data_IF_037981616757
#
_entry.id   IF_037981616757
#
_cell.length_a   1.000
_cell.length_b   1.000
_cell.length_c   1.000
_cell.angle_alpha   90.00
_cell.angle_beta   90.00
_cell.angle_gamma   90.00
#
_symmetry.space_group_name_H-M   'P 1'
#
loop_
_entity.id
_entity.type
_entity.pdbx_description
1 polymer ?
#
# COMPACT_ATOMS: atom_id res chain seq x y z
N UNK A 1 -4.75 5.66 28.67
CA UNK A 1 -4.50 6.61 27.45
C UNK A 1 -5.37 6.73 26.36
N UNK A 2 -6.07 7.87 26.25
CA UNK A 2 -6.78 8.06 24.84
C UNK A 2 -6.29 8.45 24.19
N UNK A 3 -6.11 7.31 22.50
CA UNK A 3 -5.82 7.65 21.73
C UNK A 3 -6.38 7.85 20.68
N UNK A 4 -6.13 8.95 19.70
CA UNK A 4 -7.44 8.91 18.31
C UNK A 4 -6.64 8.43 17.05
N UNK A 5 -7.09 6.89 16.45
CA UNK A 5 -5.94 6.68 15.31
C UNK A 5 -6.97 6.91 14.45
N UNK A 6 -6.83 7.69 13.08
CA UNK A 6 -7.38 7.40 11.69
C UNK A 6 -7.31 8.62 10.94
N UNK A 7 -7.88 9.16 9.93
CA UNK A 7 -9.63 8.65 9.85
C UNK A 7 -8.95 7.38 8.92
N UNK A 8 -10.04 6.34 9.12
CA UNK A 8 -10.19 5.30 8.27
C UNK A 8 -11.37 5.71 7.01
N UNK A 9 -10.98 5.00 5.67
CA UNK A 9 -11.62 5.84 4.51
C UNK A 9 -11.82 4.58 4.25
N UNK A 10 -11.74 3.65 4.62
CA UNK A 10 -12.66 2.42 3.67
C UNK A 10 -11.78 1.50 2.28
N UNK A 11 -11.35 0.70 1.93
CA UNK A 11 -10.91 -0.41 0.78
C UNK A 11 -9.53 0.67 0.33
N UNK A 12 -8.82 1.23 0.49
CA UNK A 12 -7.16 1.61 0.52
C UNK A 12 -6.28 1.13 1.32
N UNK A 13 -4.98 0.67 0.77
CA UNK A 13 -4.20 0.43 1.74
C UNK A 13 -3.49 0.96 2.80
N UNK A 14 -4.08 2.56 2.91
CA UNK A 14 -4.10 3.52 4.18
C UNK A 14 -5.22 2.75 4.99
N UNK A 15 -6.15 2.41 4.51
CA UNK A 15 -7.12 1.64 5.84
C UNK A 15 -6.91 0.22 6.42
N UNK A 16 -6.38 -0.39 5.34
CA UNK A 16 -5.67 -1.85 5.74
C UNK A 16 -4.70 -1.35 6.52
N UNK A 17 -3.58 -0.39 6.45
CA UNK A 17 -2.95 -0.13 7.67
C UNK A 17 -3.25 0.41 8.86
N UNK A 18 -4.46 1.37 8.92
CA UNK A 18 -4.73 1.25 10.30
C UNK A 18 -5.54 0.42 10.48
N UNK A 19 -6.01 -0.42 10.55
CA UNK A 19 -7.00 -1.09 10.73
C UNK A 19 -5.87 -2.15 11.42
N UNK A 20 -5.02 -2.64 10.70
CA UNK A 20 -3.78 -4.00 11.20
C UNK A 20 -3.11 -2.96 12.37
N UNK A 21 -2.88 -2.03 12.48
CA UNK A 21 -2.31 -0.95 13.31
C UNK A 21 -2.89 -1.09 14.81
N UNK A 22 -4.66 -0.85 14.57
CA UNK A 22 -4.99 -0.27 15.48
C UNK A 22 -5.20 -2.54 16.23
N UNK A 23 -5.72 -3.20 15.44
CA UNK A 23 -5.34 -4.85 16.13
C UNK A 23 -4.40 -5.09 16.83
N UNK A 24 -2.87 -4.58 16.40
CA UNK A 24 -1.93 -4.98 16.39
C UNK A 24 -1.42 -3.69 18.24
N UNK A 25 -1.85 -2.83 18.19
CA UNK A 25 -1.80 -2.39 19.32
C UNK A 25 -2.82 -2.67 20.39
N UNK A 26 -4.00 -3.37 20.18
CA UNK A 26 -4.58 -3.57 20.63
C UNK A 26 -4.01 -4.97 21.37
N UNK A 27 -3.67 -5.90 20.99
CA UNK A 27 -2.74 -7.61 21.33
C UNK A 27 -1.20 -6.64 22.30
N UNK A 28 -1.49 -6.35 22.49
CA UNK A 28 -0.09 -5.42 23.07
C UNK A 28 -0.01 -4.87 24.75
N UNK A 29 -1.32 -3.95 24.98
CA UNK A 29 -1.42 -3.36 25.98
C UNK A 29 -2.73 -2.26 26.11
N UNK A 30 -3.41 -3.25 27.41
CA UNK A 30 -4.78 -3.58 27.91
C UNK A 30 -5.33 -1.85 28.39
N UNK A 31 -4.70 -0.84 28.51
CA UNK A 31 -4.39 0.22 28.73
C UNK A 31 -4.43 1.37 28.17
N UNK A 32 -4.59 1.14 26.95
CA UNK A 32 -4.78 1.77 25.30
C UNK A 32 -5.84 1.87 25.33
N UNK A 33 -7.08 2.76 25.06
CA UNK A 33 -8.40 3.79 24.96
C UNK A 33 -8.38 4.14 23.53
N UNK A 34 -7.97 2.98 22.66
CA UNK A 34 -8.16 3.35 21.53
C UNK A 34 -9.54 3.58 20.37
N UNK A 35 -9.67 5.07 20.43
CA UNK A 35 -10.73 5.46 19.65
C UNK A 35 -10.48 5.47 17.71
N UNK A 36 -11.31 4.73 17.09
CA UNK A 36 -10.88 5.58 15.49
C UNK A 36 -11.79 6.35 14.66
N UNK A 37 -10.97 6.93 13.97
CA UNK A 37 -11.41 8.13 13.56
C UNK A 37 -12.63 7.81 11.98
N UNK A 38 -13.37 7.79 11.59
CA UNK A 38 -13.96 7.34 10.73
C UNK A 38 -14.90 8.27 10.08
N UNK A 39 -15.11 8.12 8.59
CA UNK A 39 -16.01 9.56 8.07
C UNK A 39 -17.36 8.96 7.95
N UNK A 40 -17.97 9.62 7.77
CA UNK A 40 -19.79 9.36 7.75
C UNK A 40 -19.77 8.85 6.52
N UNK A 41 -20.93 7.60 6.52
CA UNK A 41 -21.25 6.74 5.58
C UNK A 41 -19.97 6.19 5.47
N UNK A 42 -18.48 5.66 5.96
CA UNK A 42 -17.96 4.81 6.23
C UNK A 42 -17.81 3.69 7.32
N UNK A 43 -17.99 2.24 7.90
CA UNK A 43 -18.22 1.43 8.37
C UNK A 43 -16.95 0.71 8.81
N UNK A 44 -16.13 0.80 9.80
CA UNK A 44 -15.32 0.33 10.27
C UNK A 44 -15.79 -1.54 10.36
N UNK A 45 -15.00 -2.19 9.72
CA UNK A 45 -15.90 -3.40 9.94
C UNK A 45 -15.53 -4.34 11.07
N UNK A 46 -14.49 -3.74 12.35
CA UNK A 46 -14.63 -4.72 13.33
C UNK A 46 -15.10 -3.74 14.79
N UNK A 47 -15.75 -4.30 15.14
CA UNK A 47 -16.91 -3.32 16.01
C UNK A 47 -16.11 -3.47 17.47
N UNK A 48 -14.94 -4.06 17.72
CA UNK A 48 -14.08 -3.83 18.87
C UNK A 48 -13.74 -2.44 19.12
N UNK A 49 -13.49 -1.52 18.65
CA UNK A 49 -12.74 -0.79 18.69
C UNK A 49 -14.01 0.86 19.15
N UNK A 50 -14.21 1.69 19.58
CA UNK A 50 -15.11 2.83 19.93
C UNK A 50 -14.69 3.54 18.41
N UNK A 51 -15.66 3.97 17.52
CA UNK A 51 -15.44 5.19 16.88
C UNK A 51 -15.93 6.20 17.02
N UNK A 52 -15.40 7.24 16.67
CA UNK A 52 -15.58 8.84 16.37
C UNK A 52 -15.65 9.15 14.67
N UNK A 53 -17.16 9.41 14.31
CA UNK A 53 -17.50 9.67 13.29
C UNK A 53 -17.16 11.03 12.76
N UNK A 54 -16.58 11.65 11.45
CA UNK A 54 -16.20 12.37 10.91
C UNK A 54 -17.23 12.82 10.20
N UNK A 55 -17.85 14.26 10.14
CA UNK A 55 -19.26 14.66 9.06
C UNK A 55 -18.25 14.61 7.52
N UNK A 56 -19.35 13.81 6.68
CA UNK A 56 -18.63 13.94 5.13
C UNK A 56 -18.20 15.27 4.40
N UNK A 57 -18.44 16.21 4.62
CA UNK A 57 -18.06 17.39 4.38
C UNK A 57 -16.61 17.73 4.83
N UNK A 58 -15.94 17.13 5.92
CA UNK A 58 -14.79 17.46 6.14
C UNK A 58 -13.54 16.26 5.23
N UNK A 59 -14.48 15.28 4.75
CA UNK A 59 -13.92 14.35 3.62
C UNK A 59 -13.13 14.81 2.37
N UNK A 60 -11.35 14.62 2.43
CA UNK A 60 -10.18 15.25 1.74
C UNK A 60 -10.21 13.52 0.58
N UNK A 61 -10.88 13.19 -0.32
CA UNK A 61 -10.84 12.41 -0.89
C UNK A 61 -9.78 13.06 -2.37
N UNK A 62 -9.18 11.70 -2.85
CA UNK A 62 -7.92 12.30 -3.82
C UNK A 62 -9.05 12.72 -5.22
N UNK A 63 -10.25 12.18 -6.01
CA UNK A 63 -11.06 13.70 -6.20
C UNK A 63 -11.42 14.98 -6.10
N UNK A 64 -11.47 14.84 -4.69
CA UNK A 64 -11.97 16.81 -4.18
C UNK A 64 -10.32 17.36 -4.37
N UNK A 65 -9.07 16.99 -4.29
CA UNK A 65 -8.10 17.62 -5.00
C UNK A 65 -8.43 18.37 -6.64
N UNK A 66 -9.13 17.73 -7.11
CA UNK A 66 -9.62 18.02 -8.35
C UNK A 66 -10.41 19.49 -8.48
N UNK A 67 -10.81 20.45 -7.40
CA UNK A 67 -11.62 21.41 -7.91
C UNK A 67 -12.12 22.47 -6.41
N UNK A 68 -11.28 21.87 -5.60
CA UNK A 68 -11.88 22.77 -4.28
C UNK A 68 -10.52 23.19 -3.14
N UNK A 69 -9.90 24.15 -3.07
CA UNK A 69 -8.63 24.47 -2.31
C UNK A 69 -8.36 24.59 -1.01
N UNK A 70 -7.41 25.27 -0.37
CA UNK A 70 -6.94 25.36 0.60
C UNK A 70 -8.51 25.71 1.80
N UNK A 71 -9.02 26.19 1.23
CA UNK A 71 -10.61 26.48 2.10
C UNK A 71 -11.20 25.33 2.35
N UNK A 72 -11.66 23.94 1.54
CA UNK A 72 -12.07 23.16 2.43
C UNK A 72 -11.07 21.97 3.10
N UNK A 73 -9.52 22.06 2.78
CA UNK A 73 -8.60 21.49 3.77
C UNK A 73 -8.82 22.07 5.66
N UNK A 74 -9.09 23.65 5.27
CA UNK A 74 -9.08 24.44 6.75
C UNK A 74 -10.46 23.77 7.28
N UNK A 75 -11.74 23.86 6.39
CA UNK A 75 -12.48 23.31 7.32
C UNK A 75 -12.65 22.04 7.42
N UNK A 76 -12.14 21.14 6.85
CA UNK A 76 -11.60 19.84 7.63
C UNK A 76 -11.15 19.73 8.43
N UNK A 77 -9.94 20.16 8.45
CA UNK A 77 -9.04 20.16 9.74
C UNK A 77 -9.34 20.87 10.90
N UNK A 78 -10.43 21.99 10.66
CA UNK A 78 -10.81 22.45 11.83
C UNK A 78 -12.01 21.52 12.55
N UNK A 79 -12.72 20.44 11.65
CA UNK A 79 -13.44 19.81 12.94
C UNK A 79 -12.73 18.74 13.21
N UNK A 80 -11.98 18.10 12.60
CA UNK A 80 -10.53 17.37 12.85
C UNK A 80 -10.70 17.72 14.18
N UNK A 81 -9.82 18.71 14.46
CA UNK A 81 -9.26 19.16 15.71
C UNK A 81 -10.13 19.58 16.64
N UNK A 82 -11.26 19.93 16.47
CA UNK A 82 -12.62 19.99 17.20
C UNK A 82 -12.84 18.81 18.17
N UNK A 83 -12.69 17.79 17.11
CA UNK A 83 -13.15 16.12 17.58
C UNK A 83 -12.09 15.64 18.39
N UNK A 84 -11.37 15.91 18.63
CA UNK A 84 -9.43 15.06 18.69
C UNK A 84 -9.01 15.71 19.93
N UNK A 85 -9.51 17.67 20.46
CA UNK A 85 -8.78 17.90 21.36
C UNK A 85 -8.62 17.40 22.59
N UNK A 86 -9.80 16.30 22.94
CA UNK A 86 -9.87 16.17 24.38
C UNK A 86 -8.83 14.31 24.57
N UNK A 87 -7.90 14.23 23.47
CA UNK A 87 -7.58 13.02 23.20
C UNK A 87 -6.14 13.26 23.74
N UNK A 88 -5.23 12.35 24.39
CA UNK A 88 -4.02 12.39 25.20
C UNK A 88 -3.06 12.35 24.09
N UNK A 89 -3.87 11.40 22.98
CA UNK A 89 -2.61 11.58 21.83
C UNK A 89 -3.18 11.79 20.33
N UNK A 90 -3.38 12.04 19.11
CA UNK A 90 -3.86 11.74 18.12
C UNK A 90 -2.62 11.40 17.14
N UNK A 91 -2.78 10.46 16.40
CA UNK A 91 -2.37 9.41 14.96
C UNK A 91 -3.60 9.59 13.76
N UNK A 92 -2.38 10.19 12.65
CA UNK A 92 -3.01 10.06 11.43
C UNK A 92 -2.25 9.27 10.36
N UNK A 93 -2.64 7.95 10.22
CA UNK A 93 -2.10 7.06 9.51
C UNK A 93 -1.86 7.38 8.02
N UNK A 94 -2.32 8.82 7.94
CA UNK A 94 -2.52 9.72 6.28
C UNK A 94 -2.33 11.00 6.51
N UNK A 95 -0.69 11.46 6.27
CA UNK A 95 -0.02 12.79 6.73
C UNK A 95 -0.59 14.06 6.16
N UNK A 96 -1.76 13.87 5.29
CA UNK A 96 -2.48 14.81 4.61
C UNK A 96 -3.19 15.98 5.93
N UNK A 97 -3.79 14.88 6.78
CA UNK A 97 -4.65 15.51 7.44
C UNK A 97 -4.29 16.09 8.49
N UNK A 98 -2.77 16.41 8.58
CA UNK A 98 -1.95 16.45 9.94
C UNK A 98 -1.47 18.39 9.68
N UNK A 99 -2.03 18.46 8.31
CA UNK A 99 -1.44 19.86 7.62
C UNK A 99 -2.09 21.32 8.62
N UNK A 100 -3.32 21.05 9.51
CA UNK A 100 -3.66 21.99 10.42
C UNK A 100 -4.18 21.62 11.74
N UNK A 101 -4.13 20.36 11.92
CA UNK A 101 -4.53 20.01 13.09
C UNK A 101 -3.37 20.23 14.21
N UNK A 102 -3.71 21.36 15.28
CA UNK A 102 -2.28 21.70 15.90
C UNK A 102 -2.51 20.77 17.32
N UNK A 103 -1.99 19.74 17.36
CA UNK A 103 -2.11 18.96 18.56
C UNK A 103 -1.03 18.77 19.18
N UNK A 104 -0.47 18.99 20.52
CA UNK A 104 0.17 18.54 20.97
C UNK A 104 1.43 17.45 21.47
N UNK A 105 0.48 16.46 20.57
CA UNK A 105 1.03 15.19 20.74
C UNK A 105 0.40 14.26 19.35
N UNK A 106 0.85 15.51 18.28
CA UNK A 106 0.62 14.71 16.79
C UNK A 106 1.40 13.50 16.50
N UNK A 107 1.38 12.56 15.87
CA UNK A 107 1.96 11.89 15.44
C UNK A 107 1.59 11.66 13.81
N UNK A 108 2.43 11.08 13.06
CA UNK A 108 1.78 11.18 11.61
C UNK A 108 2.57 10.06 11.17
N UNK A 109 2.12 8.78 10.32
CA UNK A 109 2.64 8.51 9.32
C UNK A 109 2.65 8.89 8.06
N UNK A 110 3.65 9.16 7.69
CA UNK A 110 4.11 9.27 5.92
C UNK A 110 4.22 8.17 5.31
N UNK A 111 3.38 7.86 4.43
CA UNK A 111 2.93 7.44 2.99
C UNK A 111 4.62 7.52 2.13
N UNK A 112 5.61 7.34 2.60
CA UNK A 112 6.62 7.54 1.45
C UNK A 112 7.15 8.95 0.89
N UNK A 113 7.75 9.19 0.35
CA UNK A 113 8.22 10.31 0.18
C UNK A 113 8.10 11.51 -1.14
N UNK A 114 7.76 12.38 -0.28
CA UNK A 114 7.20 13.66 -0.91
C UNK A 114 8.48 14.43 -0.67
N UNK A 115 8.77 14.52 -2.22
CA UNK A 115 10.38 15.39 -2.61
C UNK A 115 9.33 16.76 -3.34
N UNK A 116 9.77 17.99 -3.17
CA UNK A 116 9.51 18.69 -4.37
C UNK A 116 10.87 18.84 -5.21
N UNK A 117 11.63 17.90 -5.54
CA UNK A 117 11.98 17.54 -6.91
C UNK A 117 11.20 16.68 -7.82
N UNK A 118 10.74 15.79 -7.37
CA UNK A 118 9.43 14.90 -8.39
C UNK A 118 8.78 16.15 -9.17
N UNK A 119 8.90 16.39 -10.45
CA UNK A 119 8.52 16.56 -11.73
C UNK A 119 6.32 16.86 -11.22
N UNK A 120 5.76 18.04 -11.24
CA UNK A 120 4.80 17.50 -10.78
C UNK A 120 3.46 17.08 -11.70
N UNK A 121 4.09 16.31 -13.15
CA UNK A 121 3.62 15.38 -14.00
C UNK A 121 3.59 14.08 -13.25
N UNK A 122 4.91 13.30 -12.93
CA UNK A 122 5.08 12.41 -12.67
C UNK A 122 4.36 12.20 -10.85
N UNK A 123 3.92 13.52 -10.58
CA UNK A 123 2.63 13.05 -9.27
C UNK A 123 1.45 13.07 -9.94
N UNK A 124 1.20 13.18 -11.05
CA UNK A 124 -0.24 13.54 -11.38
C UNK A 124 -0.38 12.03 -12.31
N UNK A 125 1.05 11.66 -13.14
CA UNK A 125 0.70 10.52 -13.64
C UNK A 125 0.18 9.05 -12.44
N UNK A 126 1.39 9.00 -11.34
CA UNK A 126 1.25 8.10 -9.79
C UNK A 126 -0.24 8.05 -9.13
N UNK A 127 -0.69 9.53 -9.00
CA UNK A 127 -1.93 9.67 -8.65
C UNK A 127 -3.36 9.42 -9.16
N UNK A 128 -3.04 9.47 -10.44
CA UNK A 128 -4.16 9.90 -11.67
C UNK A 128 -4.35 10.89 -11.63
N UNK A 129 -3.98 12.15 -11.34
CA UNK A 129 -4.41 13.26 -11.69
C UNK A 129 -4.16 13.75 -13.22
N UNK A 130 -5.68 14.26 -13.83
CA UNK A 130 -5.20 14.65 -14.90
C UNK A 130 -4.26 15.60 -15.39
N UNK A 131 -3.53 15.00 -16.43
CA UNK A 131 -2.11 15.95 -16.95
C UNK A 131 -2.91 16.70 -17.47
N UNK A 132 -3.32 18.02 -17.21
CA UNK A 132 -3.98 19.08 -17.24
C UNK A 132 -3.10 20.16 -16.01
N UNK A 133 -3.43 21.38 -16.27
CA UNK A 133 -3.18 22.53 -15.64
C UNK A 133 -3.91 22.26 -14.00
N UNK A 134 -4.93 21.91 -14.03
CA UNK A 134 -5.84 21.89 -12.70
C UNK A 134 -5.25 20.59 -11.82
N UNK A 135 -4.81 19.58 -12.99
CA UNK A 135 -4.22 18.55 -12.29
C UNK A 135 -2.73 18.85 -11.59
N UNK A 136 -2.30 19.31 -12.13
CA UNK A 136 -0.61 20.16 -11.96
C UNK A 136 -0.97 20.45 -10.68
N UNK A 137 -1.78 21.29 -10.11
CA UNK A 137 -1.96 22.26 -9.43
C UNK A 137 -2.71 21.49 -8.42
N UNK A 138 -3.48 20.74 -7.87
CA UNK A 138 -3.85 19.78 -7.54
C UNK A 138 -2.82 19.15 -6.63
N UNK A 139 -1.69 18.34 -7.84
CA UNK A 139 -0.43 18.11 -7.32
C UNK A 139 0.58 18.64 -6.03
N UNK A 140 0.66 20.29 -6.81
CA UNK A 140 1.36 20.96 -5.58
C UNK A 140 1.04 21.79 -4.65
N UNK A 141 -0.64 21.60 -4.12
CA UNK A 141 -1.09 21.85 -2.97
C UNK A 141 -1.04 20.39 -2.54
N UNK A 142 -1.06 19.12 -2.55
CA UNK A 142 -1.34 18.42 -2.10
C UNK A 142 0.61 17.80 -1.33
N UNK A 143 1.76 18.21 -2.03
CA UNK A 143 2.48 18.36 -1.70
C UNK A 143 2.77 19.30 -1.03
N UNK A 144 2.21 20.36 -0.94
CA UNK A 144 2.24 21.73 0.36
C UNK A 144 1.69 21.72 1.34
N UNK A 145 0.69 20.75 1.45
CA UNK A 145 -0.13 20.11 2.76
C UNK A 145 0.57 19.33 3.21
N UNK A 146 1.01 18.03 2.80
CA UNK A 146 1.75 16.99 3.08
C UNK A 146 3.35 17.45 3.83
N UNK A 147 3.87 18.65 3.34
CA UNK A 147 5.01 19.57 3.56
C UNK A 147 4.85 20.13 5.37
N UNK A 148 3.44 21.07 5.18
CA UNK A 148 2.92 21.58 6.40
C UNK A 148 2.59 20.54 7.47
N UNK A 149 2.35 19.45 6.93
CA UNK A 149 1.89 18.09 8.02
C UNK A 149 3.12 17.38 8.63
N UNK A 150 4.05 17.42 8.07
CA UNK A 150 5.07 17.02 8.36
C UNK A 150 5.66 17.83 9.48
N UNK A 151 5.89 19.14 9.22
CA UNK A 151 6.26 19.91 9.93
C UNK A 151 5.37 20.71 11.35
N UNK A 152 4.16 20.12 11.26
CA UNK A 152 3.16 20.09 12.32
C UNK A 152 3.28 19.00 13.00
N UNK A 153 3.76 17.78 12.96
CA UNK A 153 4.07 16.84 14.04
C UNK A 153 4.86 16.95 14.48
N UNK A 154 4.80 16.55 15.74
CA UNK A 154 5.40 16.18 16.79
C UNK A 154 6.45 14.99 16.71
N UNK A 155 5.80 14.18 16.30
CA UNK A 155 6.58 12.26 15.73
C UNK A 155 6.21 12.15 14.18
N UNK A 156 6.92 11.92 13.56
CA UNK A 156 6.82 11.32 12.10
C UNK A 156 7.03 9.75 12.13
N UNK A 157 6.16 8.64 11.49
CA UNK A 157 6.65 7.75 11.28
C UNK A 157 6.80 7.28 9.93
N UNK A 158 7.64 6.71 9.58
CA UNK A 158 8.20 6.55 8.17
C UNK A 158 8.19 5.11 7.60
N UNK A 159 7.26 4.87 7.09
CA UNK A 159 7.40 3.77 6.50
C UNK A 159 7.94 3.28 5.69
N UNK A 160 8.96 3.58 5.21
CA UNK A 160 10.47 3.40 4.03
C UNK A 160 11.54 4.17 5.40
N UNK A 161 12.79 2.56 5.69
CA UNK A 161 13.84 2.87 6.07
C UNK A 161 14.26 4.40 5.93
N UNK A 162 14.98 5.35 6.65
CA UNK A 162 15.59 6.19 6.80
C UNK A 162 16.44 6.72 5.20
N UNK A 163 17.27 5.79 5.11
CA UNK A 163 18.45 6.10 3.94
C UNK A 163 17.63 6.11 2.63
N UNK A 164 16.08 5.63 2.35
CA UNK A 164 15.70 6.11 1.45
C UNK A 164 14.81 7.34 1.57
N UNK A 165 14.77 8.18 2.66
CA UNK A 165 14.41 9.66 2.34
C UNK A 165 15.26 10.96 2.33
N UNK A 166 14.98 11.66 1.98
CA UNK A 166 15.87 12.34 1.13
C UNK A 166 16.43 13.35 2.20
N UNK A 167 17.55 13.46 1.84
CA UNK A 167 18.73 14.21 3.35
C UNK A 167 17.85 15.24 4.22
N UNK A 168 17.03 15.99 3.47
CA UNK A 168 15.99 16.96 4.26
C UNK A 168 14.65 16.80 4.99
N UNK A 169 14.50 15.21 4.76
CA UNK A 169 13.20 15.21 5.72
C UNK A 169 13.70 13.95 7.34
N UNK A 170 15.05 13.56 6.51
CA UNK A 170 15.34 12.58 8.00
C UNK A 170 15.78 14.21 9.33
N UNK A 171 14.32 13.66 10.22
CA UNK A 171 15.26 14.54 11.23
C UNK A 171 15.24 13.56 12.24
N UNK A 172 15.39 14.89 13.85
CA UNK A 172 15.32 13.82 15.22
C UNK A 172 14.16 13.73 15.29
N UNK A 173 13.16 13.94 15.23
CA UNK A 173 11.54 13.17 15.28
C UNK A 173 11.00 12.22 14.18
N UNK A 174 11.94 11.74 13.23
CA UNK A 174 11.83 10.38 11.99
C UNK A 174 11.88 9.37 12.38
N UNK A 175 11.05 8.76 13.16
CA UNK A 175 11.38 6.72 12.91
C UNK A 175 10.84 6.43 11.67
N UNK A 176 11.86 5.24 11.46
CA UNK A 176 11.21 4.25 10.81
C UNK A 176 10.31 2.95 11.66
N UNK A 177 9.32 2.88 11.16
CA UNK A 177 8.45 1.74 11.52
C UNK A 177 7.90 1.07 10.35
N UNK A 178 8.24 0.01 10.14
CA UNK A 178 7.78 -1.08 9.42
C UNK A 178 5.69 -1.03 9.72
N UNK A 179 5.41 -0.84 7.94
CA UNK A 179 3.45 -1.34 8.38
C UNK A 179 3.63 -2.92 9.50
N UNK A 180 2.09 -2.82 10.24
CA UNK A 180 2.06 -4.02 10.87
C UNK A 180 0.97 -4.68 9.53
N UNK A 181 1.64 -6.41 9.58
CA UNK A 181 1.02 -7.39 8.10
C UNK A 181 0.79 -8.40 9.03
N UNK A 182 -0.44 -8.67 9.99
CA UNK A 182 -1.11 -10.10 10.36
C UNK A 182 -1.28 -10.69 9.50
N UNK A 183 -0.26 -12.01 8.53
CA UNK A 183 -0.98 -12.71 7.42
C UNK A 183 -0.84 -14.66 9.05
N UNK A 184 -1.98 -14.36 9.27
CA UNK A 184 -2.39 -16.06 9.41
C UNK A 184 -2.07 -17.27 8.61
N UNK A 185 -1.01 -17.58 9.09
CA UNK A 185 -0.37 -19.26 8.04
C UNK A 185 -1.62 -20.38 7.66
N UNK A 186 -2.66 -20.16 8.69
CA UNK A 186 -3.65 -21.21 8.57
C UNK A 186 -5.37 -20.90 7.78
N UNK A 187 -5.17 -19.61 7.84
CA UNK A 187 -6.70 -19.45 7.02
C UNK A 187 -6.78 -18.75 5.51
N UNK A 188 -5.84 -18.38 5.37
CA UNK A 188 -5.04 -17.92 3.53
C UNK A 188 -5.18 -18.90 3.18
N UNK A 189 -4.96 -20.18 3.26
CA UNK A 189 -3.87 -21.05 1.70
C UNK A 189 -4.81 -22.52 1.95
N UNK A 190 -5.40 -22.69 3.15
CA UNK A 190 -6.25 -23.92 2.99
C UNK A 190 -7.43 -23.24 1.96
N UNK A 191 -7.17 -24.40 0.86
CA UNK A 191 -8.13 -24.40 -0.04
C UNK A 191 -8.26 -23.34 -1.31
N UNK A 192 -7.60 -24.13 -2.29
CA UNK A 192 -7.50 -22.63 -3.24
C UNK A 192 -8.73 -21.97 -4.27
N UNK A 193 -8.23 -21.02 -5.14
CA UNK A 193 -9.94 -20.32 -5.71
C UNK A 193 -10.78 -21.69 -6.24
N UNK A 194 -12.18 -22.04 -5.69
CA UNK A 194 -12.96 -23.00 -5.86
C UNK A 194 -13.70 -22.61 -6.90
N UNK A 195 -13.18 -21.87 -8.17
CA UNK A 195 -14.21 -21.01 -9.28
C UNK A 195 -13.36 -21.93 -10.97
N UNK A 196 -14.00 -20.95 -11.47
CA UNK A 196 -12.79 -21.25 -12.97
C UNK A 196 -11.27 -20.74 -13.25
N UNK A 197 -11.19 -19.73 -11.50
CA UNK A 197 -9.45 -19.16 -11.34
C UNK A 197 -9.06 -19.97 -10.94
N UNK A 198 -9.22 -20.81 -10.08
CA UNK A 198 -8.68 -21.86 -9.20
C UNK A 198 -8.05 -23.25 -10.14
N UNK A 199 -9.03 -23.73 -11.28
CA UNK A 199 -8.94 -24.72 -11.56
C UNK A 199 -7.66 -24.09 -13.21
N UNK A 200 -7.61 -23.03 -13.38
CA UNK A 200 -6.77 -22.62 -15.01
C UNK A 200 -5.60 -22.03 -14.35
N UNK A 201 -5.01 -21.68 -12.71
CA UNK A 201 -4.21 -21.78 -11.92
C UNK A 201 -3.35 -23.16 -11.68
N UNK A 202 -4.26 -24.51 -11.68
CA UNK A 202 -3.68 -25.40 -11.50
C UNK A 202 -3.21 -26.16 -12.61
N UNK A 203 -3.43 -26.07 -13.53
CA UNK A 203 -3.39 -26.30 -15.46
C UNK A 203 -1.87 -25.79 -15.94
N UNK A 204 -1.87 -24.42 -14.94
CA UNK A 204 -0.26 -23.92 -15.50
C UNK A 204 0.78 -24.02 -14.64
N UNK A 205 1.98 -24.10 -15.56
CA UNK A 205 3.29 -24.39 -15.12
C UNK A 205 3.63 -23.33 -14.14
N UNK A 206 3.21 -22.43 -14.03
CA UNK A 206 3.24 -21.22 -13.62
C UNK A 206 2.53 -19.85 -13.78
N UNK A 207 2.12 -19.51 -12.44
CA UNK A 207 0.93 -18.19 -12.83
C UNK A 207 1.22 -16.99 -12.09
N UNK A 208 1.27 -16.07 -13.03
CA UNK A 208 1.65 -14.92 -12.34
C UNK A 208 0.15 -14.19 -11.93
N UNK A 209 0.68 -13.41 -10.95
CA UNK A 209 -0.62 -12.29 -10.37
C UNK A 209 0.38 -10.60 -10.29
N UNK A 210 -0.76 -9.63 -11.73
CA UNK A 210 -0.78 -8.20 -11.10
C UNK A 210 -1.93 -7.92 -10.70
N UNK A 211 -1.48 -7.10 -9.47
CA UNK A 211 -3.00 -6.19 -8.35
C UNK A 211 -3.13 -4.91 -8.41
N UNK A 212 -4.03 -4.94 -9.20
CA UNK A 212 -4.28 -2.85 -9.19
C UNK A 212 -6.00 -2.45 -8.93
N UNK A 213 -6.24 -2.01 -7.90
CA UNK A 213 -7.81 -1.24 -8.03
C UNK A 213 -8.17 -0.70 -9.07
N UNK A 214 -7.40 0.15 -9.60
CA UNK A 214 -7.51 0.45 -11.31
C UNK A 214 -6.56 0.36 -11.97
N UNK A 215 -6.91 -0.95 -12.66
CA UNK A 215 -5.85 -1.17 -14.08
C UNK A 215 -5.93 -0.05 -14.94
N UNK A 216 -6.43 0.75 -15.46
CA UNK A 216 -6.18 1.90 -16.28
C UNK A 216 -5.07 3.15 -16.02
N UNK A 217 -4.48 3.03 -14.42
CA UNK A 217 -3.45 3.52 -14.26
C UNK A 217 -2.15 3.41 -14.58
N UNK A 218 -1.63 3.97 -15.99
CA UNK A 218 -0.50 3.55 -16.27
C UNK A 218 0.89 3.78 -15.60
N UNK A 219 0.85 4.10 -14.67
CA UNK A 219 1.85 4.18 -13.70
C UNK A 219 1.86 2.82 -12.82
N UNK A 220 1.23 1.85 -12.68
CA UNK A 220 0.88 1.06 -12.28
C UNK A 220 1.73 -0.30 -12.71
N UNK A 221 1.71 -0.11 -14.34
CA UNK A 221 2.71 -0.61 -14.94
C UNK A 221 1.54 -2.49 -15.53
N UNK A 222 0.16 -2.26 -15.67
CA UNK A 222 -0.37 -2.97 -16.16
C UNK A 222 -0.25 -3.49 -17.75
N UNK A 223 -0.15 -2.64 -18.49
CA UNK A 223 0.50 -2.63 -19.93
C UNK A 223 1.41 -3.69 -19.81
N UNK A 224 2.59 -2.96 -18.98
CA UNK A 224 3.98 -3.48 -19.25
C UNK A 224 3.89 -5.09 -18.63
N UNK A 225 3.46 -5.70 -17.46
CA UNK A 225 2.85 -7.19 -17.12
C UNK A 225 2.28 -7.67 -18.71
N UNK A 226 1.46 -7.53 -19.28
CA UNK A 226 1.10 -8.53 -20.69
C UNK A 226 1.49 -7.73 -21.42
N UNK A 227 2.49 -6.92 -21.96
CA UNK A 227 3.34 -6.94 -22.45
C UNK A 227 4.53 -8.07 -22.71
N UNK A 228 5.41 -7.99 -21.33
CA UNK A 228 6.36 -8.99 -21.12
C UNK A 228 5.77 -10.61 -20.76
N UNK A 229 4.57 -10.79 -20.36
CA UNK A 229 4.07 -12.17 -20.60
C UNK A 229 3.73 -12.58 -21.90
N UNK A 230 3.33 -11.73 -22.97
CA UNK A 230 2.99 -12.06 -24.20
C UNK A 230 4.49 -12.35 -25.01
N UNK A 231 5.25 -11.85 -24.32
CA UNK A 231 6.64 -12.39 -24.90
C UNK A 231 7.21 -13.16 -24.47
N UNK A 232 6.83 -13.84 -23.21
CA UNK A 232 7.39 -14.91 -22.66
C UNK A 232 6.48 -16.07 -22.98
N UNK A 233 5.29 -16.36 -23.83
CA UNK A 233 4.31 -17.16 -24.22
C UNK A 233 4.93 -17.30 -25.35
N UNK A 234 4.79 -16.19 -26.24
CA UNK A 234 5.36 -16.69 -27.58
C UNK A 234 7.00 -17.25 -28.12
N UNK A 235 7.54 -16.75 -27.14
CA UNK A 235 9.25 -16.71 -27.54
C UNK A 235 9.84 -18.28 -26.91
N UNK A 236 9.49 -18.42 -25.53
CA UNK A 236 9.89 -19.11 -24.55
C UNK A 236 8.57 -20.33 -24.68
N UNK A 237 7.73 -20.39 -24.92
CA UNK A 237 6.58 -21.34 -25.09
C UNK A 237 6.43 -21.82 -23.68
N UNK A 238 6.14 -21.09 -22.86
CA UNK A 238 6.15 -21.57 -21.43
C UNK A 238 4.44 -21.09 -21.51
N UNK A 239 4.20 -22.58 -20.70
CA UNK A 239 2.65 -22.95 -20.36
C UNK A 239 2.18 -22.26 -18.64
N UNK A 240 2.11 -20.65 -19.01
CA UNK A 240 1.50 -20.13 -18.16
C UNK A 240 0.09 -19.15 -18.37
N UNK A 241 -0.21 -18.51 -16.44
CA UNK A 241 -1.15 -17.67 -17.16
C UNK A 241 -1.00 -16.93 -16.23
N UNK A 242 -1.50 -15.44 -16.29
CA UNK A 242 -1.66 -13.99 -15.82
C UNK A 242 -2.88 -13.51 -15.01
N UNK A 243 -2.99 -13.77 -13.93
CA UNK A 243 -4.37 -12.96 -13.61
C UNK A 243 -3.97 -11.72 -13.18
N UNK A 244 -5.18 -10.44 -14.13
CA UNK A 244 -5.00 -8.88 -13.44
C UNK A 244 -6.49 -8.86 -12.84
N UNK A 245 -5.91 -8.96 -11.51
CA UNK A 245 -7.07 -8.66 -10.30
C UNK A 245 -7.58 -7.06 -10.70
N UNK A 246 -8.35 -6.59 -10.89
CA UNK A 246 -8.90 -4.66 -10.40
C UNK A 246 -9.57 -4.79 -11.11
N UNK A 247 -10.25 -3.26 -11.19
CA UNK A 247 -11.23 -2.24 -12.54
C UNK A 247 -10.81 -2.25 -14.03
N UNK A 248 -11.44 -1.62 -14.26
CA UNK A 248 -10.96 -0.81 -15.67
C UNK A 248 -10.26 -1.59 -16.80
N UNK A 249 -10.11 -3.31 -16.82
CA UNK A 249 -9.83 -3.86 -17.47
C UNK A 249 -9.59 -3.39 -19.13
N UNK A 250 -11.02 -2.59 -19.88
CA UNK A 250 -10.94 -1.95 -20.58
C UNK A 250 -9.62 -0.77 -21.78
N UNK A 251 -8.77 -0.47 -19.89
CA UNK A 251 -7.85 -0.08 -20.71
C UNK A 251 -6.94 -0.44 -21.05
N UNK A 252 -6.77 -1.89 -20.94
CA UNK A 252 -5.68 -2.30 -21.02
C UNK A 252 -5.78 -3.29 -22.94
N UNK A 253 -4.53 -3.20 -23.09
CA UNK A 253 -4.64 -4.28 -24.78
C UNK A 253 -4.28 -5.70 -24.05
N UNK A 254 -4.79 -6.80 -24.72
CA UNK A 254 -4.45 -7.93 -24.55
C UNK A 254 -4.37 -8.61 -26.31
N UNK A 255 -3.23 -9.30 -27.14
CA UNK A 255 -2.94 -9.84 -27.89
C UNK A 255 -3.93 -10.80 -28.15
N UNK A 256 -4.82 -10.68 -29.24
CA UNK A 256 -5.67 -11.79 -29.11
C UNK A 256 -5.13 -13.67 -28.63
N UNK A 257 -3.51 -13.48 -29.73
CA UNK A 257 -3.13 -14.88 -29.75
C UNK A 257 -2.45 -15.40 -28.12
N UNK A 258 -2.66 -14.70 -26.75
CA UNK A 258 -1.89 -14.81 -25.65
C UNK A 258 -3.56 -14.34 -24.55
N UNK A 259 -4.91 -14.52 -25.74
CA UNK A 259 -6.17 -13.87 -24.55
C UNK A 259 -6.21 -14.75 -23.68
N UNK A 260 -6.94 -16.39 -24.09
CA UNK A 260 -7.49 -16.82 -23.06
C UNK A 260 -5.77 -17.61 -21.76
N UNK A 261 -4.85 -16.58 -21.86
CA UNK A 261 -3.50 -16.73 -21.25
C UNK A 261 -3.75 -15.78 -19.98
N UNK A 262 -4.44 -14.89 -20.56
CA UNK A 262 -4.58 -13.36 -19.47
C UNK A 262 -6.02 -13.06 -18.50
N UNK A 263 -6.27 -13.52 -17.64
CA UNK A 263 -7.33 -13.61 -17.04
C UNK A 263 -7.65 -12.36 -15.95
N UNK A 264 -8.86 -11.58 -16.33
CA UNK A 264 -9.04 -10.32 -15.58
C UNK A 264 -10.16 -10.87 -14.55
N UNK A 265 -9.86 -11.01 -13.42
CA UNK A 265 -10.45 -11.56 -12.42
C UNK A 265 -11.82 -10.74 -11.77
N UNK A 266 -11.61 -9.04 -12.47
CA UNK A 266 -12.60 -7.89 -11.70
C UNK A 266 -12.03 -7.45 -9.93
N UNK A 267 -12.97 -7.12 -9.25
CA UNK A 267 -12.19 -6.99 -8.28
C UNK A 267 -12.68 -8.27 -7.00
N UNK A 268 -11.68 -8.92 -6.50
CA UNK A 268 -11.99 -9.63 -5.70
C UNK A 268 -11.95 -9.21 -4.13
N UNK A 269 -12.57 -9.58 -3.38
CA UNK A 269 -12.16 -9.57 -1.79
C UNK A 269 -11.73 -9.87 -1.65
N UNK A 270 -10.91 -9.65 -0.13
CA UNK A 270 -9.77 -9.85 0.39
C UNK A 270 -9.24 -10.99 0.74
N UNK A 271 -9.99 -11.69 0.91
CA UNK A 271 -9.96 -13.54 0.95
C UNK A 271 -9.28 -14.25 -0.51
N UNK A 272 -10.54 -14.13 -0.89
CA UNK A 272 -10.34 -14.56 -2.35
C UNK A 272 -8.67 -14.04 -3.38
N UNK A 273 -8.54 -12.84 -2.79
CA UNK A 273 -7.50 -12.25 -3.71
C UNK A 273 -5.95 -12.83 -2.86
N UNK A 274 -5.90 -12.92 -1.25
CA UNK A 274 -4.99 -13.75 -0.52
C UNK A 274 -5.25 -15.24 -0.88
N UNK A 275 -6.25 -15.59 -1.65
CA UNK A 275 -6.02 -17.18 -2.08
C UNK A 275 -5.31 -17.28 -3.09
N UNK A 276 -5.44 -16.41 -4.16
CA UNK A 276 -5.04 -16.61 -5.09
C UNK A 276 -3.38 -15.73 -5.61
N UNK A 277 -3.34 -15.22 -4.04
CA UNK A 277 -1.64 -15.60 -3.85
C UNK A 277 -0.98 -16.98 -3.21
N UNK A 278 0.41 -17.40 -3.33
CA UNK A 278 0.59 -18.32 -2.54
C UNK A 278 2.42 -18.84 -2.99
N UNK A 279 2.39 -19.87 -2.49
CA UNK A 279 3.74 -20.47 -2.93
C UNK A 279 3.63 -21.20 -4.08
N UNK A 280 4.73 -20.80 -4.76
CA UNK A 280 5.05 -20.88 -6.07
C UNK A 280 4.12 -20.40 -7.30
N UNK A 281 3.54 -19.24 -6.59
CA UNK A 281 3.14 -18.27 -7.61
C UNK A 281 4.13 -17.26 -7.70
N UNK A 282 3.84 -15.72 -8.75
CA UNK A 282 4.81 -14.61 -9.19
C UNK A 282 4.08 -13.62 -8.88
N UNK A 283 4.18 -12.82 -8.15
CA UNK A 283 3.24 -11.17 -7.98
C UNK A 283 4.40 -10.27 -8.76
N UNK A 284 3.67 -9.72 -9.26
CA UNK A 284 4.29 -8.29 -10.10
C UNK A 284 3.78 -7.25 -9.71
N UNK A 285 4.97 -6.42 -9.63
CA UNK A 285 4.92 -5.11 -8.85
C UNK A 285 5.32 -4.48 -9.54
N UNK A 286 5.34 -3.70 -10.97
CA UNK A 286 6.05 -2.96 -11.27
C UNK A 286 5.91 -1.28 -11.83
N UNK A 287 5.37 -0.94 -11.10
CA UNK A 287 4.79 0.42 -10.41
C UNK A 287 5.96 1.57 -10.69
N UNK A 288 5.76 3.03 -11.40
CA UNK A 288 6.87 4.08 -11.20
C UNK A 288 7.05 4.41 -10.17
N UNK A 289 6.12 4.24 -8.80
CA UNK A 289 6.51 4.40 -7.89
C UNK A 289 5.30 4.46 -6.63
N UNK A 290 5.45 4.00 -5.24
CA UNK A 290 4.60 3.72 -4.53
C UNK A 290 4.93 4.40 -3.24
N UNK A 291 4.39 4.58 -2.39
CA UNK A 291 4.78 5.09 -0.95
C UNK A 291 4.78 3.61 0.09
N UNK A 292 4.08 2.79 -0.44
CA UNK A 292 4.30 1.22 0.25
C UNK A 292 3.35 0.68 -0.61
N UNK A 293 3.90 -0.16 -1.06
CA UNK A 293 3.31 -1.36 -1.64
C UNK A 293 2.45 -2.66 -0.41
N UNK A 294 1.76 -2.11 -0.21
CA UNK A 294 0.86 -3.34 0.53
C UNK A 294 0.76 -5.13 -0.40
N UNK A 295 -0.03 -4.15 -1.66
CA UNK A 295 -0.04 -5.95 -2.11
C UNK A 295 0.69 -6.36 -2.43
N UNK A 296 2.32 -5.90 -2.73
CA UNK A 296 3.40 -6.20 -2.95
C UNK A 296 3.96 -7.22 -1.52
N UNK A 297 3.72 -6.44 -0.52
CA UNK A 297 3.98 -6.87 0.81
C UNK A 297 2.86 -8.45 1.34
N UNK A 298 1.56 -8.61 0.92
CA UNK A 298 0.71 -9.58 0.76
C UNK A 298 0.99 -10.78 0.35
N UNK A 299 1.72 -10.49 -1.07
CA UNK A 299 2.38 -11.32 -1.79
C UNK A 299 3.44 -11.81 -1.16
N UNK A 300 4.74 -11.06 -0.87
CA UNK A 300 5.59 -12.07 -0.23
C UNK A 300 5.60 -12.56 1.38
N UNK A 301 4.59 -12.15 1.90
CA UNK A 301 4.12 -12.79 3.24
C UNK A 301 3.12 -14.02 2.77
N UNK A 302 2.53 -14.20 1.56
CA UNK A 302 1.77 -15.18 1.49
C UNK A 302 2.55 -16.33 0.38
N UNK A 303 4.30 -16.22 0.53
CA UNK A 303 5.42 -16.87 -0.02
C UNK A 303 5.22 -16.70 -1.57
N UNK A 304 4.84 -15.75 -2.75
CA UNK A 304 4.94 -16.17 -3.60
C UNK A 304 6.56 -14.98 -4.14
N UNK A 305 6.91 -15.72 -5.42
CA UNK A 305 8.29 -15.27 -5.82
C UNK A 305 7.74 -13.22 -6.21
N UNK A 306 8.32 -12.70 -5.87
CA UNK A 306 8.07 -11.44 -6.51
C UNK A 306 9.05 -10.41 -7.76
N UNK A 307 8.15 -9.96 -8.51
CA UNK A 307 9.35 -9.32 -9.40
C UNK A 307 8.71 -8.08 -9.30
N UNK A 308 9.23 -7.23 -8.75
CA UNK A 308 9.17 -5.66 -8.49
C UNK A 308 10.34 -4.87 -9.13
N UNK A 309 9.76 -3.55 -9.98
CA UNK A 309 10.59 -2.33 -9.96
C UNK A 309 11.25 -1.68 -9.47
N UNK A 310 12.12 -1.02 -9.88
CA UNK A 310 13.06 -0.51 -8.59
C UNK A 310 13.09 0.46 -8.27
N UNK A 311 12.07 0.83 -7.22
CA UNK A 311 11.57 2.01 -6.57
C UNK A 311 11.66 1.92 -4.97
N UNK A 312 11.96 2.81 -4.05
CA UNK A 312 12.63 2.58 -2.60
C UNK A 312 11.23 2.08 -1.84
N UNK A 313 10.13 1.86 -2.49
CA UNK A 313 8.87 1.30 -1.91
C UNK A 313 9.30 -0.39 -1.81
N UNK A 314 9.78 -0.70 -2.86
CA UNK A 314 10.26 -2.17 -2.81
C UNK A 314 11.86 -2.42 -2.09
N UNK A 315 11.91 -1.64 -1.31
CA UNK A 315 13.60 -1.57 -0.60
C UNK A 315 13.99 -3.47 0.15
N UNK A 316 12.39 -4.05 0.45
CA UNK A 316 12.63 -5.51 1.36
C UNK A 316 12.98 -6.36 0.31
N UNK A 317 12.97 -5.97 -1.06
CA UNK A 317 13.29 -7.48 -1.80
C UNK A 317 14.70 -6.74 -2.52
N UNK A 318 15.21 -5.19 -2.66
CA UNK A 318 16.50 -4.91 -3.26
C UNK A 318 17.43 -5.41 -2.12
N UNK A 319 16.92 -5.73 -0.73
CA UNK A 319 18.04 -5.30 0.14
C UNK A 319 17.89 -6.39 0.99
N UNK A 320 17.10 -7.18 0.65
CA UNK A 320 17.42 -8.57 1.55
C UNK A 320 17.36 -9.80 0.30
N UNK A 321 17.23 -9.24 -0.54
CA UNK A 321 17.27 -10.34 -1.86
C UNK A 321 16.30 -11.52 -2.24
N UNK A 322 14.69 -10.74 -1.91
CA UNK A 322 14.04 -12.17 -1.64
C UNK A 322 13.02 -11.88 -2.81
N UNK A 323 13.26 -11.48 -3.73
CA UNK A 323 12.79 -11.59 -5.36
C UNK A 323 14.01 -10.98 -6.08
N UNK A 324 12.82 -10.31 -7.62
CA UNK A 324 13.63 -9.72 -8.57
C UNK A 324 13.84 -8.33 -8.98
N UNK A 325 14.53 -7.38 -8.50
CA UNK A 325 14.24 -6.07 -8.63
C UNK A 325 15.03 -5.78 -10.48
N UNK A 326 13.48 -5.30 -11.21
CA UNK A 326 13.57 -5.12 -12.61
C UNK A 326 13.73 -3.78 -13.16
N UNK A 327 14.28 -3.45 -13.94
CA UNK A 327 14.19 -2.13 -15.40
C UNK A 327 12.65 -1.82 -15.57
N UNK A 328 11.89 -0.91 -15.52
CA UNK A 328 10.31 -1.12 -16.37
C UNK A 328 10.43 -0.54 -17.39
N UNK A 329 10.89 -2.00 -18.39
CA UNK A 329 10.67 -2.50 -19.75
C UNK A 329 10.62 -3.86 -20.01
N UNK A 330 10.30 -4.04 -21.16
CA UNK A 330 9.52 -5.24 -21.43
C UNK A 330 10.65 -6.29 -21.24
N UNK A 331 11.91 -6.11 -21.49
CA UNK A 331 13.13 -7.21 -21.86
C UNK A 331 13.28 -7.49 -20.38
N UNK A 332 13.59 -6.48 -19.21
CA UNK A 332 13.85 -6.71 -18.11
C UNK A 332 13.02 -7.88 -17.28
N UNK A 333 11.68 -7.36 -17.51
CA UNK A 333 10.64 -8.09 -17.22
C UNK A 333 10.16 -9.27 -17.42
N UNK A 334 9.85 -9.44 -18.63
CA UNK A 334 10.39 -10.73 -19.27
C UNK A 334 11.73 -11.86 -18.64
N UNK A 335 12.40 -10.90 -18.70
CA UNK A 335 13.62 -12.31 -18.29
C UNK A 335 13.81 -12.33 -17.01
N UNK A 336 12.96 -12.02 -15.79
CA UNK A 336 12.40 -12.18 -14.97
C UNK A 336 11.26 -12.82 -14.34
N UNK A 337 10.71 -13.08 -15.64
CA UNK A 337 9.43 -13.77 -15.61
C UNK A 337 10.25 -15.35 -16.22
N UNK A 338 10.88 -15.57 -17.00
CA UNK A 338 11.47 -16.54 -17.65
C UNK A 338 12.41 -17.14 -16.48
N UNK A 339 13.00 -16.54 -15.87
CA UNK A 339 14.22 -17.05 -14.50
C UNK A 339 12.72 -17.52 -13.79
N UNK A 340 11.85 -17.26 -13.52
CA UNK A 340 10.66 -17.68 -12.22
C UNK A 340 9.68 -18.83 -12.70
N UNK A 341 10.20 -18.89 -14.42
CA UNK A 341 9.46 -20.14 -14.76
C UNK A 341 9.99 -21.29 -14.28
N UNK A 342 11.05 -21.39 -13.49
CA UNK A 342 11.82 -22.87 -13.22
C UNK A 342 11.36 -22.45 -11.61
N UNK A 343 11.03 -23.67 -11.05
CA UNK A 343 9.64 -23.66 -10.11
C UNK A 343 10.42 -23.84 -8.93
N UNK A 344 12.17 -24.46 -8.84
CA UNK A 344 12.90 -24.69 -7.35
C UNK A 344 13.34 -23.05 -7.28
N UNK A 345 13.54 -22.42 -7.98
CA UNK A 345 13.71 -20.35 -8.15
C UNK A 345 12.82 -19.86 -7.74
N UNK A 346 11.42 -20.35 -7.66
CA UNK A 346 10.83 -19.46 -7.49
C UNK A 346 9.66 -19.55 -5.87
N UNK A 347 9.99 -21.19 -5.51
CA UNK A 347 9.53 -21.88 -4.46
C UNK A 347 10.64 -21.35 -3.03
N UNK A 348 12.05 -21.05 -3.53
CA UNK A 348 13.01 -20.73 -2.41
C UNK A 348 12.97 -19.52 -2.29
N UNK A 349 12.64 -18.48 -3.79
CA UNK A 349 12.36 -17.07 -3.24
C UNK A 349 11.07 -16.80 -2.46
N UNK A 350 9.90 -17.20 -2.91
CA UNK A 350 8.87 -17.18 -2.17
C UNK A 350 9.06 -17.35 -0.60
N UNK A 351 9.77 -18.51 -0.57
CA UNK A 351 10.12 -18.76 1.34
C UNK A 351 11.03 -17.67 1.88
N UNK A 352 12.06 -17.15 1.27
CA UNK A 352 12.68 -16.44 1.74
C UNK A 352 12.07 -14.96 1.73
N UNK A 353 10.73 -14.59 0.69
CA UNK A 353 10.50 -13.58 0.92
C UNK A 353 9.58 -13.03 2.08
N UNK A 354 8.08 -14.56 2.29
CA UNK A 354 7.37 -14.83 2.76
C UNK A 354 8.24 -14.69 5.11
N UNK A 355 9.67 -15.09 4.88
CA UNK A 355 10.29 -15.47 6.49
C UNK A 355 10.98 -14.08 6.51
N UNK A 356 10.97 -12.73 5.53
CA UNK A 356 11.39 -11.78 5.69
C UNK A 356 10.04 -10.72 6.00
N UNK A 357 9.44 -11.05 5.17
CA UNK A 357 7.66 -9.58 5.67
C UNK A 357 7.62 -10.11 7.27
N UNK A 358 7.73 -11.69 7.23
CA UNK A 358 6.80 -11.87 8.62
C UNK A 358 7.77 -11.32 9.84
N UNK A 359 8.89 -11.25 9.66
CA UNK A 359 10.39 -10.55 10.49
C UNK A 359 9.99 -9.50 10.58
N UNK A 360 9.82 -8.74 9.14
CA UNK A 360 10.09 -7.13 9.52
C UNK A 360 8.49 -6.68 10.13
N UNK A 361 7.33 -7.27 9.85
CA UNK A 361 5.92 -6.50 9.56
C UNK A 361 5.30 -7.22 10.91
N UNK A 362 6.00 -8.19 11.73
CA UNK A 362 5.24 -8.60 12.93
C UNK A 362 4.37 -7.52 13.85
N UNK A 363 2.75 -8.13 13.79
CA UNK A 363 2.21 -6.56 14.14
C UNK A 363 2.75 -6.52 16.13
N UNK A 364 3.34 -7.53 16.30
CA UNK A 364 3.68 -7.37 17.86
C UNK A 364 4.69 -6.37 17.89
N UNK A 365 6.00 -6.54 17.10
CA UNK A 365 6.69 -5.92 17.17
C UNK A 365 6.60 -4.64 16.91
N UNK A 366 5.82 -4.16 15.65
CA UNK A 366 5.21 -2.60 14.93
C UNK A 366 4.80 -2.12 16.22
N UNK A 367 3.60 -2.85 17.31
CA UNK A 367 2.72 -2.36 17.89
C UNK A 367 3.79 -1.74 19.11
N UNK A 368 5.17 -2.69 19.94
CA UNK A 368 5.64 -2.18 20.63
C UNK A 368 6.34 -1.11 20.38
N UNK A 369 6.72 -0.51 19.33
CA UNK A 369 6.90 0.11 18.78
C UNK A 369 6.87 1.63 18.91
N UNK A 370 5.89 1.83 18.47
CA UNK A 370 4.57 2.47 18.52
C UNK A 370 4.27 2.94 19.67
N UNK A 371 4.11 1.81 21.01
CA UNK A 371 3.70 2.50 22.17
C UNK A 371 4.75 2.96 22.70
N UNK A 372 6.26 2.50 22.51
CA UNK A 372 7.43 3.69 22.87
C UNK A 372 6.92 4.55 22.38
N UNK A 373 6.80 5.12 21.58
CA UNK A 373 7.01 6.30 21.04
C UNK A 373 5.36 6.93 21.99
N UNK A 374 4.77 6.37 22.16
CA UNK A 374 3.49 6.72 22.58
C UNK A 374 3.91 7.32 24.08
N UNK A 375 4.39 6.62 24.73
CA UNK A 375 5.06 6.59 25.73
C UNK A 375 5.51 7.79 26.02
N UNK A 376 6.61 8.02 25.27
CA UNK A 376 7.48 8.81 25.26
C UNK A 376 7.03 10.22 25.03
N UNK A 377 5.89 10.40 24.23
CA UNK A 377 5.60 12.03 23.83
C UNK A 377 4.43 11.98 25.13
N UNK A 378 3.88 11.56 26.06
CA UNK A 378 3.73 11.66 27.35
C UNK A 378 4.10 12.20 28.40
N UNK A 379 5.30 11.75 28.41
CA UNK A 379 6.28 12.48 29.47
C UNK A 379 7.00 13.40 29.19
N UNK A 380 6.64 13.90 27.86
CA UNK A 380 7.17 15.19 27.67
C UNK A 380 6.07 16.23 27.44
#
# INVERSE_FOLDING_TARGET
MRIAIGPYGGGSGISTYTSELCKALATIQNDLDITLLTWQGIDYPDAKFPTLTLPKNAFLGMSDYTGGPIAKVFGATRVVRRKTKDFDLVHFPDSTYGAFVRHPRLVLTMWGYFSWRLLPRWYAERFGFPINVPGTAAAIEFMAMNTLALRAARVVVSLLPLNYLPKGHVRENVFYIPPPLALSETSIFQGGLQNEFGTRAENADVVFVFGSRDLSIKGKGGQLAIDAFTKLLLRDKTRAVLFMVGGKKDALSVPNVVRDSVIFTGFLDRRDYLRLLGPGRCFLALSHGEELDYACLEAMGAGCAVIVSDIPAHYMVRDHGTGRVVSRNIDSVHSAMLELADENTRLELGKNAAKEVRQLTSPTEVAKRYVTIYQRLLST
#
